data_IF_552268801420
#
_entry.id   IF_552268801420
#
_cell.length_a   1.000
_cell.length_b   1.000
_cell.length_c   1.000
_cell.angle_alpha   90.00
_cell.angle_beta   90.00
_cell.angle_gamma   90.00
#
_symmetry.space_group_name_H-M   'P 1'
#
loop_
_entity.id
_entity.type
_entity.pdbx_description
1 polymer ?
#
# COMPACT_ATOMS: atom_id res chain seq x y z
N UNK A 1 -18.64 -4.52 -12.00
CA UNK A 1 -17.68 -4.06 -11.93
C UNK A 1 -17.66 -2.75 -11.26
N UNK A 2 -17.41 -2.00 -10.09
CA UNK A 2 -17.34 -1.16 -9.81
C UNK A 2 -16.12 -0.53 -10.23
N UNK A 3 -16.49 0.66 -11.28
CA UNK A 3 -15.64 1.79 -11.63
C UNK A 3 -14.84 2.67 -10.39
N UNK A 4 -13.40 2.25 -11.09
CA UNK A 4 -12.20 2.74 -9.99
C UNK A 4 -12.64 4.30 -10.22
N UNK A 5 -12.53 4.78 -8.83
CA UNK A 5 -12.66 6.21 -8.34
C UNK A 5 -11.70 6.98 -9.37
N UNK A 6 -12.09 8.13 -9.91
CA UNK A 6 -11.38 9.01 -11.08
C UNK A 6 -9.89 9.54 -9.85
N UNK A 7 -10.27 9.48 -8.90
CA UNK A 7 -8.27 9.62 -8.23
C UNK A 7 -7.44 8.42 -8.22
N UNK A 8 -8.23 7.37 -8.05
CA UNK A 8 -7.83 5.93 -7.87
C UNK A 8 -6.31 5.67 -9.22
N UNK A 9 -5.48 6.44 -8.77
CA UNK A 9 -4.20 5.99 -10.07
C UNK A 9 -3.67 4.94 -9.87
N UNK A 10 -3.61 3.48 -10.81
CA UNK A 10 -3.26 2.61 -10.37
C UNK A 10 -1.92 2.94 -10.72
N UNK A 11 -0.77 3.14 -9.76
CA UNK A 11 0.39 3.02 -9.88
C UNK A 11 1.20 1.39 -9.58
N UNK A 12 2.34 1.23 -9.91
CA UNK A 12 2.55 -0.22 -9.59
C UNK A 12 2.76 -0.54 -8.31
N UNK A 13 2.47 -1.65 -8.14
CA UNK A 13 2.34 -2.34 -6.86
C UNK A 13 4.16 -2.90 -6.29
N UNK A 14 5.27 -2.95 -5.46
CA UNK A 14 6.32 -3.53 -5.47
C UNK A 14 6.48 -3.74 -4.31
N UNK A 15 7.09 -4.87 -4.00
CA UNK A 15 7.50 -5.97 -2.88
C UNK A 15 8.40 -6.95 -3.07
N UNK A 16 9.02 -7.42 -2.18
CA UNK A 16 9.78 -8.56 -2.71
C UNK A 16 8.77 -9.73 -2.53
N UNK A 17 9.49 -11.30 -3.10
CA UNK A 17 8.58 -12.26 -2.60
C UNK A 17 8.00 -12.56 -1.22
N UNK A 18 9.23 -12.32 -0.58
CA UNK A 18 9.12 -12.83 0.89
C UNK A 18 8.13 -11.86 1.35
N UNK A 19 8.12 -10.60 1.16
CA UNK A 19 7.01 -9.92 1.73
C UNK A 19 5.68 -10.50 1.08
N UNK A 20 5.53 -10.53 0.08
CA UNK A 20 4.12 -11.20 -0.05
C UNK A 20 3.98 -12.19 0.19
N UNK A 21 4.56 -13.32 0.45
CA UNK A 21 4.57 -14.85 1.29
C UNK A 21 4.04 -14.42 2.78
N UNK A 22 4.69 -13.22 3.11
CA UNK A 22 4.44 -12.91 5.07
C UNK A 22 2.90 -12.60 4.98
N UNK A 23 2.78 -11.81 4.23
CA UNK A 23 1.37 -11.12 4.54
C UNK A 23 0.31 -11.16 3.39
N UNK A 24 -1.24 -12.00 4.86
CA UNK A 24 -2.13 -12.98 4.14
C UNK A 24 -2.71 -11.61 3.31
N UNK A 25 -3.80 -12.53 1.89
CA UNK A 25 -4.02 -11.70 0.56
C UNK A 25 -5.39 -10.75 0.96
N UNK A 26 -5.55 -11.10 1.65
CA UNK A 26 -6.84 -10.28 2.65
C UNK A 26 -6.80 -9.51 3.38
N UNK A 27 -5.16 -9.51 4.13
CA UNK A 27 -5.22 -8.05 4.65
C UNK A 27 -4.44 -7.58 3.71
N UNK A 28 -3.47 -7.86 2.64
CA UNK A 28 -2.70 -6.58 2.17
C UNK A 28 -4.13 -6.26 1.21
N UNK A 29 -4.95 -7.12 0.72
CA UNK A 29 -6.23 -5.88 -0.41
C UNK A 29 -6.61 -4.83 0.56
N UNK A 30 -6.94 -5.26 2.00
CA UNK A 30 -7.36 -4.16 2.73
C UNK A 30 -6.37 -3.07 3.18
N UNK A 31 -5.63 -3.33 3.17
CA UNK A 31 -4.11 -2.26 3.67
C UNK A 31 -3.93 -1.39 2.19
N UNK A 32 -3.96 -2.10 0.86
CA UNK A 32 -3.98 -1.18 0.05
C UNK A 32 -5.46 -0.29 -0.29
N UNK A 33 -6.10 -0.73 -0.21
CA UNK A 33 -7.79 0.33 -0.09
C UNK A 33 -7.59 1.48 0.92
N UNK A 34 -6.81 0.69 2.11
CA UNK A 34 -7.06 1.88 2.95
C UNK A 34 -5.79 2.80 2.56
N UNK A 35 -4.59 2.62 2.36
CA UNK A 35 -3.79 3.30 1.86
C UNK A 35 -4.13 4.17 0.75
N UNK A 36 -5.20 3.67 -0.34
CA UNK A 36 -5.20 4.59 -1.22
C UNK A 36 -6.66 5.53 -0.82
N UNK A 37 -7.36 5.42 0.38
CA UNK A 37 -8.17 6.30 0.70
C UNK A 37 -7.70 7.07 2.06
N UNK A 38 -6.86 6.99 2.54
CA UNK A 38 -6.06 7.70 3.61
C UNK A 38 -5.78 9.04 3.30
N UNK A 39 -6.31 9.97 2.73
CA UNK A 39 -5.99 10.95 1.87
C UNK A 39 -4.67 11.40 1.57
N UNK A 40 -4.46 11.48 0.35
CA UNK A 40 -3.37 11.45 -0.45
C UNK A 40 -3.58 12.81 -0.67
N UNK A 41 -3.10 13.81 0.86
CA UNK A 41 -2.73 15.32 0.65
C UNK A 41 -2.17 15.57 -0.84
N UNK A 42 -2.19 16.63 -1.42
CA UNK A 42 -1.63 17.15 -2.91
C UNK A 42 -0.16 16.77 -3.34
N UNK A 43 0.52 16.79 -2.02
CA UNK A 43 1.84 17.08 -2.48
C UNK A 43 2.98 16.14 -1.87
N UNK A 44 3.34 15.43 -2.35
CA UNK A 44 4.75 14.56 -1.24
C UNK A 44 4.82 12.76 -1.25
N UNK A 45 5.70 11.94 -0.88
CA UNK A 45 5.59 10.74 -0.38
C UNK A 45 4.57 10.87 0.72
N UNK A 46 3.77 9.69 0.74
CA UNK A 46 2.44 9.48 1.57
C UNK A 46 3.17 7.88 1.91
N UNK A 47 2.86 8.08 3.10
CA UNK A 47 3.71 6.53 4.27
C UNK A 47 2.42 5.71 4.70
N UNK A 48 1.45 5.05 5.10
CA UNK A 48 0.85 4.44 6.38
C UNK A 48 1.52 2.69 6.70
N UNK A 49 1.51 2.91 7.74
CA UNK A 49 1.41 1.65 8.73
C UNK A 49 0.56 0.67 8.73
N UNK A 50 0.35 -0.55 8.57
CA UNK A 50 -0.22 -1.84 8.81
C UNK A 50 0.03 -2.74 9.54
N UNK A 51 -0.71 -3.35 10.10
CA UNK A 51 -0.42 -4.70 11.09
C UNK A 51 -1.30 -5.51 11.06
N UNK A 52 -1.43 -7.07 11.10
CA UNK A 52 -2.28 -7.92 11.19
C UNK A 52 -1.52 -9.37 12.17
N UNK A 53 -2.36 -9.38 13.30
CA UNK A 53 -1.32 -10.60 14.59
C UNK A 53 -0.13 -10.17 14.24
N UNK A 54 1.08 -10.68 14.17
CA UNK A 54 2.23 -10.63 14.70
C UNK A 54 3.27 -9.59 13.16
N UNK A 55 2.09 -9.46 12.13
CA UNK A 55 3.03 -8.88 10.86
C UNK A 55 3.16 -7.33 11.11
N UNK A 56 3.78 -6.57 10.91
CA UNK A 56 3.56 -5.36 10.74
C UNK A 56 4.71 -5.23 9.40
N UNK A 57 3.63 -4.22 8.59
CA UNK A 57 4.57 -3.73 7.04
C UNK A 57 3.86 -1.98 7.08
N UNK A 58 4.72 -1.87 5.91
CA UNK A 58 4.64 0.12 5.38
C UNK A 58 4.16 -0.21 4.22
N UNK A 59 3.20 0.98 3.44
CA UNK A 59 2.93 0.99 2.14
C UNK A 59 3.70 2.34 2.14
N UNK A 60 4.65 2.60 1.00
CA UNK A 60 4.55 4.08 0.66
C UNK A 60 3.84 4.11 -0.71
N UNK A 61 3.67 5.48 -1.04
CA UNK A 61 3.24 5.37 -2.37
C UNK A 61 4.27 7.12 -2.78
N UNK A 62 4.90 7.10 -4.08
CA UNK A 62 5.53 8.24 -4.07
C UNK A 62 4.99 9.41 -4.70
N UNK A 63 5.62 10.58 -5.08
CA UNK A 63 4.89 11.60 -5.11
C UNK A 63 4.40 11.67 -6.27
N UNK A 64 4.68 11.05 -7.39
CA UNK A 64 4.16 11.38 -8.72
C UNK A 64 2.72 9.82 -8.91
N UNK A 65 2.69 9.21 -7.64
CA UNK A 65 1.67 7.96 -7.46
C UNK A 65 1.66 6.88 -8.76
N UNK A 66 3.07 6.72 -8.88
CA UNK A 66 3.27 5.89 -10.52
C UNK A 66 3.77 4.33 -9.28
N UNK A 67 4.60 4.65 -8.05
CA UNK A 67 5.01 3.50 -7.42
C UNK A 67 4.13 2.98 -5.99
N UNK A 68 3.82 2.32 -5.43
CA UNK A 68 3.50 2.01 -4.12
C UNK A 68 4.29 0.76 -3.58
N UNK A 69 5.33 1.10 -2.61
CA UNK A 69 6.17 0.01 -2.37
C UNK A 69 5.91 -0.53 -1.12
N UNK A 70 5.78 -1.81 -0.47
CA UNK A 70 5.77 -2.64 0.39
C UNK A 70 6.78 -3.29 1.13
N UNK A 71 7.15 -3.11 2.52
CA UNK A 71 8.01 -3.79 2.93
C UNK A 71 7.92 -3.82 4.65
N UNK A 72 8.32 -4.90 5.43
CA UNK A 72 8.13 -5.23 6.53
C UNK A 72 9.05 -4.43 7.53
N UNK A 73 8.53 -4.47 8.93
CA UNK A 73 9.23 -3.85 9.58
C UNK A 73 10.86 -4.20 10.23
N UNK A 74 11.71 -3.83 9.97
CA UNK A 74 13.08 -4.49 10.56
C UNK A 74 13.57 -4.66 8.93
N UNK A 75 13.46 -4.65 7.50
CA UNK A 75 13.58 -4.15 6.38
C UNK A 75 14.95 -3.35 6.31
#
# INVERSE_FOLDING_TARGET
MLAAPPYARLGRLVASPDVMATIPRGTLSRAIRSHAYAGAAEDGHFQTRHGWECVVFFLRTDADREETRIWMAGE
#
